data_IF_173884213027
#
_entry.id   IF_173884213027
#
_cell.length_a   1.000
_cell.length_b   1.000
_cell.length_c   1.000
_cell.angle_alpha   90.00
_cell.angle_beta   90.00
_cell.angle_gamma   90.00
#
_symmetry.space_group_name_H-M   'P 1'
#
loop_
_entity.id
_entity.type
_entity.pdbx_description
1 polymer ?
#
# COMPACT_ATOMS: atom_id res chain seq x y z
N UNK A 1 -15.37 13.30 -14.88
CA UNK A 1 -15.52 13.58 -16.28
C UNK A 1 -16.95 13.92 -16.58
N UNK A 2 -18.14 13.36 -16.05
CA UNK A 2 -19.55 14.22 -16.59
C UNK A 2 -19.67 15.07 -16.72
N UNK A 3 -18.47 15.66 -15.72
CA UNK A 3 -18.71 17.65 -15.74
C UNK A 3 -17.65 17.95 -16.56
N UNK A 4 -16.94 17.70 -16.91
CA UNK A 4 -16.03 17.89 -17.88
C UNK A 4 -16.51 18.11 -19.42
N UNK A 5 -17.65 16.75 -19.50
CA UNK A 5 -18.39 16.51 -20.82
C UNK A 5 -19.61 17.59 -21.04
N UNK A 6 -20.47 17.77 -19.86
CA UNK A 6 -21.32 18.55 -19.87
C UNK A 6 -20.83 20.28 -20.13
N UNK A 7 -19.92 20.14 -19.11
CA UNK A 7 -19.24 21.95 -19.20
C UNK A 7 -18.48 22.20 -20.21
N UNK A 8 -18.18 21.04 -21.18
CA UNK A 8 -16.98 21.42 -22.42
C UNK A 8 -15.74 21.95 -21.67
N UNK A 9 -15.48 21.29 -20.45
CA UNK A 9 -14.37 21.85 -20.23
C UNK A 9 -13.06 21.59 -20.50
N UNK A 10 -12.23 22.59 -20.89
CA UNK A 10 -10.88 22.71 -21.47
C UNK A 10 -10.14 22.08 -20.59
N UNK A 11 -8.78 21.49 -21.50
CA UNK A 11 -7.58 20.54 -20.29
C UNK A 11 -6.97 20.92 -19.40
N UNK A 12 -6.84 22.90 -19.64
CA UNK A 12 -6.48 23.36 -18.76
C UNK A 12 -6.83 23.84 -17.86
N UNK A 13 -8.18 24.13 -17.31
CA UNK A 13 -9.03 24.28 -16.46
C UNK A 13 -9.45 22.97 -15.84
N UNK A 14 -9.28 21.76 -16.61
CA UNK A 14 -9.08 20.19 -15.39
C UNK A 14 -8.17 20.14 -14.74
N UNK A 15 -6.63 20.27 -15.44
CA UNK A 15 -5.23 20.68 -14.98
C UNK A 15 -5.67 21.73 -13.76
N UNK A 16 -6.08 22.77 -13.74
CA UNK A 16 -6.10 23.99 -12.96
C UNK A 16 -7.17 23.41 -11.79
N UNK A 17 -7.75 22.92 -11.90
CA UNK A 17 -8.85 22.27 -10.87
C UNK A 17 -8.06 21.02 -10.23
N UNK A 18 -7.48 20.06 -11.03
CA UNK A 18 -6.81 19.08 -9.88
C UNK A 18 -5.65 19.16 -9.38
N UNK A 19 -4.50 20.84 -9.71
CA UNK A 19 -3.47 21.30 -8.98
C UNK A 19 -4.29 21.78 -8.01
N UNK A 20 -4.86 22.46 -7.93
CA UNK A 20 -5.47 23.03 -6.60
C UNK A 20 -5.86 22.22 -5.94
N UNK A 21 -6.75 20.92 -5.98
CA UNK A 21 -7.20 19.68 -4.98
C UNK A 21 -6.05 18.88 -4.67
N UNK A 22 -5.11 18.93 -5.91
CA UNK A 22 -3.59 18.33 -5.19
C UNK A 22 -2.94 18.96 -3.82
N UNK A 23 -2.91 20.46 -3.87
CA UNK A 23 -2.34 20.74 -3.29
C UNK A 23 -3.08 21.28 -2.14
N UNK A 24 -4.57 21.20 -1.95
CA UNK A 24 -5.40 21.28 -0.86
C UNK A 24 -5.23 20.25 -0.25
N UNK A 25 -5.23 19.01 -0.71
CA UNK A 25 -5.43 17.84 0.25
C UNK A 25 -4.08 17.56 0.72
N UNK A 26 -2.60 18.50 0.27
CA UNK A 26 -1.69 18.09 1.16
C UNK A 26 -1.34 19.14 2.22
N UNK A 27 -2.06 19.76 2.29
CA UNK A 27 -2.01 21.15 3.68
C UNK A 27 -2.24 20.31 4.90
N UNK A 28 -1.35 20.37 5.80
CA UNK A 28 -1.36 19.81 6.85
C UNK A 28 -3.13 20.48 7.73
N UNK A 29 -4.13 19.35 7.79
CA UNK A 29 -5.47 19.93 8.22
C UNK A 29 -5.74 19.46 10.16
N UNK A 30 -4.98 18.70 10.19
CA UNK A 30 -5.10 18.01 11.13
C UNK A 30 -3.88 18.65 12.28
N UNK A 31 -4.81 19.44 13.41
CA UNK A 31 -3.24 19.41 14.58
C UNK A 31 -2.11 20.22 14.01
N UNK A 32 -1.75 20.80 13.14
CA UNK A 32 -1.31 21.45 12.10
C UNK A 32 0.00 20.23 11.72
N UNK A 33 0.09 18.96 11.88
CA UNK A 33 0.82 18.16 11.69
C UNK A 33 1.03 17.37 10.57
N UNK A 34 -0.32 16.70 9.99
CA UNK A 34 -0.50 15.80 9.19
C UNK A 34 -1.55 16.06 8.00
N UNK A 35 -1.44 15.47 6.81
CA UNK A 35 -2.40 16.28 5.65
C UNK A 35 -3.59 14.92 5.71
N UNK A 36 -4.78 15.06 5.75
CA UNK A 36 -5.42 13.92 5.46
C UNK A 36 -5.19 13.13 4.90
N UNK A 37 -5.22 11.64 5.39
CA UNK A 37 -4.46 10.18 4.58
C UNK A 37 -5.44 10.10 3.66
N UNK A 38 -5.92 9.92 2.34
CA UNK A 38 -6.46 9.90 1.09
C UNK A 38 -6.00 9.34 0.10
N UNK A 39 -6.65 8.20 -0.91
CA UNK A 39 -6.66 7.62 -1.88
C UNK A 39 -7.60 7.84 -2.89
N UNK A 40 -7.32 8.18 -4.24
CA UNK A 40 -8.03 7.49 -5.10
C UNK A 40 -7.34 5.98 -6.13
N UNK A 41 -8.77 5.41 -6.29
CA UNK A 41 -8.13 4.30 -7.14
C UNK A 41 -9.02 4.57 -8.67
N UNK A 42 -8.25 4.38 -9.64
CA UNK A 42 -8.41 4.88 -11.04
C UNK A 42 -9.25 3.33 -11.90
N UNK A 43 -9.79 3.77 -12.32
CA UNK A 43 -10.22 2.42 -13.41
C UNK A 43 -9.77 3.74 -14.84
N UNK A 44 -9.07 2.90 -15.66
CA UNK A 44 -8.58 3.32 -17.18
C UNK A 44 -9.36 3.50 -18.40
N UNK A 45 -10.08 2.80 -17.96
CA UNK A 45 -11.56 2.80 -18.92
C UNK A 45 -12.70 2.69 -18.12
N UNK A 46 -13.95 2.97 -18.68
CA UNK A 46 -15.54 3.25 -18.13
C UNK A 46 -15.59 1.68 -17.87
N UNK A 47 -16.34 1.57 -16.52
CA UNK A 47 -16.42 0.06 -16.29
C UNK A 47 -17.78 -0.60 -16.94
N UNK A 48 -17.57 -1.74 -17.26
CA UNK A 48 -19.01 -2.27 -18.33
C UNK A 48 -20.25 -1.78 -17.38
N UNK A 49 -20.06 -2.07 -15.91
CA UNK A 49 -21.55 -1.90 -15.19
C UNK A 49 -21.53 -0.47 -15.31
N UNK A 50 -21.02 0.79 -15.73
CA UNK A 50 -21.45 2.27 -15.88
C UNK A 50 -21.52 2.44 -17.03
N UNK A 51 -20.75 1.83 -18.07
CA UNK A 51 -20.47 2.10 -19.26
C UNK A 51 -22.19 2.43 -20.02
N UNK A 52 -23.46 1.96 -19.84
CA UNK A 52 -24.51 2.36 -20.70
C UNK A 52 -25.55 2.93 -19.66
N UNK A 53 -25.09 3.36 -18.51
CA UNK A 53 -25.96 4.14 -17.49
C UNK A 53 -25.69 5.64 -17.45
N UNK A 54 -26.94 5.83 -17.57
CA UNK A 54 -26.99 7.99 -17.06
C UNK A 54 -26.11 8.09 -16.58
N UNK A 55 -24.88 9.26 -16.83
CA UNK A 55 -24.31 10.12 -16.13
C UNK A 55 -24.99 10.92 -15.60
N UNK A 56 -24.24 10.89 -14.16
CA UNK A 56 -25.29 11.81 -12.80
C UNK A 56 -24.37 13.20 -12.96
N UNK A 57 -24.98 14.45 -12.72
CA UNK A 57 -24.26 15.82 -12.59
C UNK A 57 -24.93 16.37 -12.05
N UNK A 58 -24.22 16.89 -10.25
CA UNK A 58 -25.11 17.85 -9.74
C UNK A 58 -26.63 16.98 -9.05
N UNK A 59 -26.07 15.78 -9.22
CA UNK A 59 -27.80 14.76 -8.34
C UNK A 59 -28.60 14.31 -9.39
N UNK A 60 -28.52 14.98 -10.28
CA UNK A 60 -29.71 14.80 -11.51
C UNK A 60 -28.92 13.83 -13.09
N UNK A 61 -29.66 12.84 -13.63
CA UNK A 61 -29.47 11.64 -14.46
C UNK A 61 -29.25 13.17 -15.84
N UNK A 62 -28.04 12.93 -16.38
CA UNK A 62 -27.84 14.00 -18.12
C UNK A 62 -28.68 12.51 -18.97
N UNK A 63 -28.39 13.33 -20.16
CA UNK A 63 -28.83 12.50 -21.43
C UNK A 63 -28.05 12.14 -22.07
N UNK A 64 -26.57 12.12 -21.78
CA UNK A 64 -26.07 10.93 -22.15
C UNK A 64 -25.21 9.92 -20.61
N UNK A 65 -24.05 9.02 -21.33
CA UNK A 65 -24.18 7.95 -20.59
C UNK A 65 -22.39 8.11 -19.91
N UNK A 66 -21.71 7.37 -19.15
CA UNK A 66 -20.79 7.35 -18.43
C UNK A 66 -19.67 6.54 -19.64
N UNK A 67 -20.29 5.86 -20.54
CA UNK A 67 -19.64 6.03 -21.89
C UNK A 67 -19.41 6.81 -22.92
N UNK A 68 -20.31 8.12 -22.44
CA UNK A 68 -20.11 8.66 -23.45
C UNK A 68 -18.80 9.69 -23.07
N UNK A 69 -18.05 9.82 -21.73
CA UNK A 69 -17.62 10.38 -20.98
C UNK A 69 -15.92 9.87 -21.44
N UNK A 70 -15.73 9.42 -21.69
CA UNK A 70 -14.29 7.91 -22.23
C UNK A 70 -13.12 8.91 -22.68
N UNK A 71 -13.35 9.88 -23.56
CA UNK A 71 -12.37 10.90 -24.02
C UNK A 71 -12.12 12.00 -22.53
N UNK A 72 -13.00 12.39 -21.96
CA UNK A 72 -13.13 12.98 -20.89
C UNK A 72 -12.11 12.18 -19.39
N UNK A 73 -12.95 11.31 -19.57
CA UNK A 73 -11.40 10.10 -19.01
C UNK A 73 -10.22 10.02 -18.70
N UNK A 74 -9.58 9.83 -20.11
CA UNK A 74 -8.53 10.44 -21.12
C UNK A 74 -7.94 11.93 -20.33
N UNK A 75 -8.55 12.82 -20.63
CA UNK A 75 -8.51 13.98 -20.56
C UNK A 75 -8.19 14.42 -18.65
N UNK A 76 -8.67 13.95 -18.03
CA UNK A 76 -8.93 13.90 -16.45
C UNK A 76 -7.55 13.01 -16.50
N UNK A 77 -7.04 12.13 -16.52
CA UNK A 77 -6.27 11.25 -15.98
C UNK A 77 -4.93 11.75 -16.71
N UNK A 78 -4.42 12.71 -17.98
CA UNK A 78 -3.46 12.95 -18.80
C UNK A 78 -3.06 14.43 -17.46
N UNK A 79 -3.95 14.92 -17.11
CA UNK A 79 -3.97 15.86 -15.94
C UNK A 79 -3.41 15.89 -15.12
N UNK A 80 -3.98 15.03 -14.35
CA UNK A 80 -3.79 14.20 -12.55
C UNK A 80 -1.99 13.91 -13.21
N UNK A 81 -1.72 13.28 -13.89
CA UNK A 81 0.09 12.88 -14.10
C UNK A 81 0.41 13.62 -14.11
N UNK A 82 -0.03 14.52 -15.25
CA UNK A 82 0.88 15.86 -15.64
C UNK A 82 1.13 17.09 -13.97
N UNK A 83 0.14 17.16 -12.93
CA UNK A 83 0.47 17.62 -11.80
C UNK A 83 1.16 16.96 -10.87
N UNK A 84 0.87 15.78 -10.81
CA UNK A 84 2.09 14.37 -10.30
C UNK A 84 3.25 14.71 -10.59
N UNK A 85 3.59 14.83 -11.68
CA UNK A 85 5.10 15.16 -12.35
C UNK A 85 5.84 15.81 -11.96
N UNK A 86 4.74 17.08 -11.85
CA UNK A 86 5.61 18.65 -11.80
C UNK A 86 6.10 18.48 -10.37
N UNK A 87 5.68 17.47 -9.37
CA UNK A 87 5.86 17.69 -8.15
C UNK A 87 5.39 18.75 -7.17
N UNK A 88 5.73 19.23 -5.86
CA UNK A 88 5.47 20.38 -5.36
C UNK A 88 6.49 21.79 -5.52
N UNK A 89 6.28 22.68 -4.99
CA UNK A 89 7.64 23.96 -5.22
C UNK A 89 8.63 23.72 -5.13
N UNK A 90 9.17 22.65 -4.03
CA UNK A 90 10.51 22.19 -3.86
C UNK A 90 10.88 21.02 -4.64
N UNK A 91 9.78 20.39 -5.63
CA UNK A 91 10.16 19.46 -6.42
C UNK A 91 10.02 17.88 -6.21
N UNK A 92 9.21 17.82 -4.88
CA UNK A 92 8.94 17.14 -3.92
C UNK A 92 7.48 16.02 -4.60
N UNK A 93 7.69 14.75 -4.68
CA UNK A 93 6.54 14.34 -5.46
C UNK A 93 5.58 14.72 -3.81
N UNK A 94 3.85 14.19 -4.76
CA UNK A 94 2.95 15.06 -3.19
C UNK A 94 2.92 13.02 -2.62
N UNK A 95 2.66 13.20 -1.42
CA UNK A 95 1.86 12.25 -0.58
C UNK A 95 0.91 11.53 -0.65
N UNK A 96 -0.12 12.74 -0.90
CA UNK A 96 -1.58 12.38 -0.93
C UNK A 96 -1.82 13.33 -2.38
N UNK A 97 -2.99 12.53 -3.03
CA UNK A 97 -3.79 11.09 -2.35
C UNK A 97 -2.39 9.94 -2.92
N UNK A 98 -3.01 8.75 -2.22
CA UNK A 98 -2.57 7.54 -3.02
C UNK A 98 -3.47 7.47 -4.03
N UNK A 99 -2.25 7.63 -5.07
CA UNK A 99 -3.02 6.82 -6.19
C UNK A 99 -2.73 5.05 -6.84
N UNK A 100 -4.07 4.63 -6.38
CA UNK A 100 -4.31 3.02 -6.86
C UNK A 100 -4.88 3.14 -8.89
N UNK A 101 -4.18 2.02 -9.34
CA UNK A 101 -4.59 2.12 -10.80
C UNK A 101 -4.92 0.66 -10.75
N UNK A 102 -6.57 0.07 -11.59
CA UNK A 102 -6.60 -1.06 -11.72
C UNK A 102 -6.17 -0.82 -13.22
N UNK A 103 -5.10 -2.63 -13.55
CA UNK A 103 -4.56 -2.82 -14.64
C UNK A 103 -5.34 -3.49 -15.39
N UNK A 104 -5.74 -3.60 -16.64
CA UNK A 104 -6.51 -4.45 -17.43
C UNK A 104 -5.72 -5.21 -18.96
N UNK A 105 -6.31 -6.34 -19.45
CA UNK A 105 -5.51 -6.88 -20.38
C UNK A 105 -5.34 -5.97 -21.57
N UNK A 106 -6.73 -5.38 -21.81
CA UNK A 106 -6.64 -4.07 -23.03
C UNK A 106 -5.98 -2.80 -22.79
N UNK A 107 -5.04 -2.56 -21.96
CA UNK A 107 -4.24 -1.62 -21.16
C UNK A 107 -3.21 -0.88 -22.47
N UNK A 108 -3.31 0.23 -23.05
CA UNK A 108 -2.29 0.73 -24.08
C UNK A 108 -1.00 1.15 -23.53
N UNK A 109 -0.07 0.51 -23.18
CA UNK A 109 0.83 0.19 -22.25
C UNK A 109 2.27 1.76 -23.03
N UNK A 110 2.07 1.75 -24.84
CA UNK A 110 3.09 2.70 -25.12
C UNK A 110 2.23 3.52 -25.19
N UNK A 111 0.97 4.14 -24.90
CA UNK A 111 0.41 5.84 -24.85
C UNK A 111 0.17 6.27 -23.64
N UNK A 112 0.75 6.29 -22.74
CA UNK A 112 0.15 6.61 -21.49
C UNK A 112 1.71 6.87 -20.45
N UNK A 113 2.02 8.19 -21.52
CA UNK A 113 3.55 8.74 -21.04
C UNK A 113 3.53 9.30 -19.76
N UNK A 114 2.50 9.94 -18.94
CA UNK A 114 2.21 10.83 -18.78
C UNK A 114 2.22 10.09 -17.02
N UNK A 115 1.69 9.03 -17.17
CA UNK A 115 1.12 8.21 -16.09
C UNK A 115 2.78 7.39 -15.38
N UNK A 116 3.69 6.62 -16.96
CA UNK A 116 5.11 6.20 -16.39
C UNK A 116 5.91 7.25 -16.57
N UNK A 117 5.70 8.25 -16.27
CA UNK A 117 6.87 9.20 -16.03
C UNK A 117 6.53 9.71 -14.61
N UNK A 118 5.95 9.55 -14.31
CA UNK A 118 4.97 9.73 -12.51
C UNK A 118 5.83 8.17 -11.89
N UNK A 119 4.99 7.37 -12.83
CA UNK A 119 5.95 5.84 -11.85
C UNK A 119 7.05 6.02 -11.98
N UNK A 120 8.24 6.44 -12.85
CA UNK A 120 9.62 6.49 -13.13
C UNK A 120 10.19 7.24 -11.82
N UNK A 121 9.39 8.15 -12.07
CA UNK A 121 10.39 9.01 -11.16
C UNK A 121 9.56 9.46 -9.66
N UNK A 122 8.26 9.24 -9.68
CA UNK A 122 7.87 8.98 -8.15
C UNK A 122 7.19 8.43 -7.46
N UNK A 123 7.34 6.87 -7.95
CA UNK A 123 6.73 5.68 -7.76
C UNK A 123 5.13 5.80 -7.85
N UNK A 124 4.39 6.13 -8.37
CA UNK A 124 2.88 6.60 -8.74
C UNK A 124 3.24 6.29 -9.91
N UNK A 125 1.38 5.34 -10.11
CA UNK A 125 0.50 5.14 -9.03
C UNK A 125 0.92 3.17 -8.45
N UNK A 126 0.53 2.97 -7.56
CA UNK A 126 -0.06 1.87 -7.47
C UNK A 126 -0.68 0.75 -8.11
N UNK A 127 0.06 -0.19 -8.77
CA UNK A 127 -0.42 -1.05 -9.92
C UNK A 127 -1.58 -2.22 -8.95
N UNK A 128 -2.47 -2.21 -9.53
CA UNK A 128 -3.89 -3.39 -8.85
C UNK A 128 -3.74 -4.47 -10.26
N UNK A 129 -3.33 -5.79 -10.41
CA UNK A 129 -3.40 -6.61 -11.35
C UNK A 129 -4.60 -7.42 -11.08
N UNK A 130 -5.22 -7.77 -9.70
CA UNK A 130 -6.68 -8.37 -9.46
C UNK A 130 -7.83 -7.53 -10.02
N UNK A 131 -8.80 -8.26 -10.10
CA UNK A 131 -10.66 -7.86 -10.46
C UNK A 131 -10.74 -6.93 -9.20
N UNK A 132 -11.68 -6.10 -9.53
CA UNK A 132 -12.28 -4.89 -8.30
C UNK A 132 -12.76 -6.23 -7.20
N UNK A 133 -13.73 -7.18 -7.48
CA UNK A 133 -14.09 -7.87 -6.73
C UNK A 133 -13.19 -9.32 -5.31
N UNK A 134 -11.87 -9.09 -5.89
CA UNK A 134 -10.69 -9.59 -4.79
C UNK A 134 -9.98 -9.14 -4.03
N UNK A 135 -10.44 -7.22 -3.83
CA UNK A 135 -9.82 -6.51 -3.03
C UNK A 135 -10.42 -6.19 -2.24
N UNK A 136 -10.59 -6.51 -0.93
CA UNK A 136 -11.22 -5.74 0.16
C UNK A 136 -10.29 -4.91 0.84
N UNK A 137 -10.71 -3.94 1.49
CA UNK A 137 -10.08 -3.25 2.77
C UNK A 137 -8.87 -1.85 1.99
N UNK A 138 -8.09 -1.98 2.44
CA UNK A 138 -7.15 -0.35 1.78
C UNK A 138 -7.37 0.20 0.27
N UNK A 139 -7.14 -0.95 -0.22
CA UNK A 139 -7.09 -0.60 -1.64
C UNK A 139 -8.48 -0.64 -2.55
N UNK A 140 -9.46 -1.40 -1.65
CA UNK A 140 -10.77 -1.48 -2.17
C UNK A 140 -11.96 -0.38 -2.27
N UNK A 141 -13.11 -0.36 -3.08
CA UNK A 141 -13.89 0.47 -3.80
C UNK A 141 -15.39 0.06 -3.33
N UNK A 142 -15.36 -0.75 -2.46
CA UNK A 142 -16.85 -0.74 -2.09
C UNK A 142 -17.31 0.42 -0.91
N UNK A 143 -18.50 0.49 -1.91
CA UNK A 143 -19.26 2.40 -0.76
C UNK A 143 -19.75 0.92 0.42
N UNK A 144 -19.22 2.33 1.88
CA UNK A 144 -19.93 2.34 3.21
C UNK A 144 -19.04 1.09 3.74
N UNK A 145 -17.86 0.97 2.96
CA UNK A 145 -16.96 -0.14 3.77
C UNK A 145 -15.53 0.67 4.59
N UNK A 146 -14.88 -0.11 5.24
CA UNK A 146 -13.65 0.49 6.25
C UNK A 146 -13.58 -0.44 7.20
N UNK A 147 -11.99 -0.30 7.61
CA UNK A 147 -11.61 -0.82 8.86
C UNK A 147 -12.24 -0.23 10.09
N UNK A 148 -12.51 -0.84 10.99
CA UNK A 148 -12.47 -0.50 12.59
C UNK A 148 -11.27 -0.44 13.29
N UNK A 149 -10.54 -1.56 12.82
CA UNK A 149 -9.01 -1.62 13.87
C UNK A 149 -8.03 -2.60 13.06
N UNK A 150 -7.39 -3.54 13.14
CA UNK A 150 -5.88 -3.59 13.11
C UNK A 150 -6.26 -4.26 14.73
N UNK A 151 -5.16 -5.81 14.47
CA UNK A 151 -4.76 -6.69 15.11
C UNK A 151 -3.50 -7.00 14.68
N UNK A 152 -2.12 -7.16 15.22
CA UNK A 152 -1.30 -7.78 14.35
C UNK A 152 -0.63 -8.46 15.39
N UNK A 153 -0.38 -9.61 14.78
CA UNK A 153 -0.03 -10.73 15.72
C UNK A 153 2.01 -10.80 15.06
N UNK A 154 2.01 -11.34 16.47
CA UNK A 154 4.36 -11.14 16.82
C UNK A 154 4.26 -12.38 16.37
N UNK A 155 4.52 -13.04 15.62
CA UNK A 155 4.77 -14.48 14.77
C UNK A 155 6.02 -14.54 15.08
N UNK A 156 7.38 -13.93 15.20
CA UNK A 156 8.42 -14.19 15.89
C UNK A 156 8.80 -14.33 17.45
N UNK A 157 8.01 -14.25 18.29
CA UNK A 157 7.78 -14.28 19.61
C UNK A 157 7.16 -15.56 20.20
N UNK A 158 5.68 -16.02 19.24
CA UNK A 158 5.22 -17.24 18.96
C UNK A 158 6.17 -18.50 18.64
N UNK A 159 6.46 -18.40 17.53
CA UNK A 159 8.07 -18.95 16.89
C UNK A 159 9.09 -19.30 17.81
N UNK A 160 9.07 -18.59 18.54
CA UNK A 160 10.61 -18.54 19.73
C UNK A 160 10.29 -19.41 20.92
N UNK A 161 9.25 -18.93 21.16
CA UNK A 161 8.21 -19.48 22.44
C UNK A 161 8.05 -21.66 22.12
N UNK A 162 7.75 -21.63 20.58
CA UNK A 162 7.43 -23.35 20.39
C UNK A 162 8.26 -24.44 20.41
N UNK A 163 7.58 -25.35 20.92
CA UNK A 163 8.74 -26.45 20.94
C UNK A 163 8.37 -27.27 19.69
N UNK A 164 7.57 -26.96 18.72
CA UNK A 164 7.38 -27.83 17.57
C UNK A 164 6.90 -26.52 16.47
N UNK A 165 6.26 -27.51 14.95
CA UNK A 165 5.69 -26.65 14.35
C UNK A 165 3.89 -26.52 15.04
N UNK A 166 3.30 -27.68 15.87
CA UNK A 166 2.46 -28.04 15.99
C UNK A 166 1.68 -27.23 17.01
N UNK A 167 3.15 -26.80 18.45
CA UNK A 167 3.06 -26.06 19.58
C UNK A 167 2.68 -24.71 18.68
N UNK A 168 3.44 -24.38 17.94
CA UNK A 168 3.00 -23.05 17.36
C UNK A 168 2.14 -22.82 16.41
N UNK A 169 1.28 -24.09 15.89
CA UNK A 169 0.04 -23.88 15.02
C UNK A 169 -1.18 -23.66 17.01
N UNK A 170 -1.23 -24.44 17.67
CA UNK A 170 -2.08 -24.02 19.10
C UNK A 170 -1.94 -23.15 19.42
N UNK A 171 -0.62 -22.21 19.68
CA UNK A 171 -0.43 -20.80 20.23
C UNK A 171 -1.00 -19.89 18.97
N UNK A 172 -0.67 -19.92 17.90
CA UNK A 172 -1.47 -19.16 16.65
C UNK A 172 -3.00 -19.58 17.09
N UNK A 173 -3.89 -20.76 17.09
CA UNK A 173 -5.24 -20.14 17.14
C UNK A 173 -5.79 -19.79 18.62
N UNK A 174 -5.02 -19.55 19.63
CA UNK A 174 -5.54 -19.38 20.80
C UNK A 174 -5.23 -17.58 20.66
N UNK A 175 -4.39 -17.06 20.21
CA UNK A 175 -4.06 -16.06 19.66
C UNK A 175 -5.43 -15.18 18.88
N UNK A 176 -5.01 -15.95 17.82
CA UNK A 176 -6.73 -15.72 16.62
C UNK A 176 -8.17 -15.44 17.52
N UNK A 177 -8.14 -16.53 18.63
CA UNK A 177 -9.34 -16.32 19.17
C UNK A 177 -9.71 -15.07 19.70
N UNK A 178 -8.50 -14.60 20.96
CA UNK A 178 -8.50 -13.24 21.25
C UNK A 178 -8.64 -12.44 20.47
N UNK A 179 -7.88 -12.28 19.05
CA UNK A 179 -7.91 -11.50 18.81
C UNK A 179 -9.36 -10.97 18.01
N UNK A 180 -10.07 -12.52 17.64
CA UNK A 180 -11.48 -12.46 17.00
C UNK A 180 -12.46 -11.57 17.78
N UNK A 181 -11.85 -12.04 19.49
CA UNK A 181 -13.30 -11.65 20.43
C UNK A 181 -12.95 -10.22 20.48
N UNK A 182 -11.64 -9.71 20.43
CA UNK A 182 -11.55 -8.49 20.35
C UNK A 182 -12.26 -7.57 19.66
N UNK A 183 -12.51 -7.69 18.49
CA UNK A 183 -13.19 -7.26 17.25
C UNK A 183 -14.60 -7.28 17.08
N UNK A 184 -15.51 -8.10 17.73
CA UNK A 184 -16.69 -8.26 18.70
C UNK A 184 -16.90 -7.16 19.38
N UNK A 185 -15.92 -7.30 20.66
CA UNK A 185 -16.06 -6.28 21.58
C UNK A 185 -15.96 -4.76 21.11
N UNK A 186 -14.81 -4.66 20.31
CA UNK A 186 -14.70 -3.39 19.29
C UNK A 186 -15.82 -2.62 18.62
N UNK A 187 -16.75 -3.65 18.14
CA UNK A 187 -17.70 -3.41 16.84
C UNK A 187 -18.91 -2.70 17.88
N UNK A 188 -19.32 -3.75 19.10
CA UNK A 188 -20.39 -3.30 19.47
C UNK A 188 -20.20 -2.33 20.65
N UNK A 189 -19.05 -1.29 21.19
CA UNK A 189 -18.37 -0.18 21.70
C UNK A 189 -18.80 0.90 20.17
N UNK A 190 -18.14 0.30 18.72
CA UNK A 190 -18.04 1.35 18.29
C UNK A 190 -19.52 1.82 17.88
N UNK A 191 -20.30 0.56 17.52
CA UNK A 191 -21.77 1.00 17.46
C UNK A 191 -22.46 1.85 18.62
N UNK A 192 -22.52 1.18 20.24
CA UNK A 192 -23.31 2.15 20.58
C UNK A 192 -22.15 3.61 20.70
N UNK A 193 -21.61 3.86 20.58
CA UNK A 193 -20.88 5.33 20.69
C UNK A 193 -21.70 6.30 19.75
N UNK A 194 -21.98 5.55 18.28
CA UNK A 194 -22.33 5.76 17.31
C UNK A 194 -23.61 6.42 17.72
N UNK A 195 -24.59 5.61 17.63
CA UNK A 195 -25.65 5.37 18.62
C UNK A 195 -25.88 6.89 19.77
N UNK A 196 -25.28 6.78 20.61
CA UNK A 196 -25.20 8.00 21.43
C UNK A 196 -24.48 9.18 20.63
N UNK A 197 -24.19 9.38 19.45
CA UNK A 197 -24.31 10.65 19.16
C UNK A 197 -22.74 11.34 19.19
N UNK A 198 -21.82 9.91 19.65
CA UNK A 198 -20.15 11.01 19.63
C UNK A 198 -19.62 10.52 17.97
N UNK A 199 -19.96 10.25 17.40
CA UNK A 199 -19.45 10.39 16.22
C UNK A 199 -20.63 10.72 15.14
N UNK A 200 -20.77 12.40 15.33
CA UNK A 200 -21.95 12.88 14.93
C UNK A 200 -21.71 13.15 12.72
N UNK A 201 -20.07 13.26 12.41
CA UNK A 201 -20.00 13.17 11.23
C UNK A 201 -19.91 11.63 10.42
N UNK A 202 -19.68 10.86 11.17
CA UNK A 202 -20.03 9.54 10.87
C UNK A 202 -21.09 9.34 10.61
N UNK A 203 -22.26 9.34 11.46
CA UNK A 203 -23.30 9.28 11.45
C UNK A 203 -24.08 9.09 10.41
N UNK A 204 -23.75 10.80 9.71
CA UNK A 204 -24.33 11.69 8.64
C UNK A 204 -24.22 10.42 7.46
N UNK A 205 -23.29 9.80 6.99
CA UNK A 205 -22.56 8.63 5.96
C UNK A 205 -22.80 6.86 6.49
N UNK A 206 -23.05 6.49 7.47
CA UNK A 206 -22.93 5.78 7.87
C UNK A 206 -24.40 5.24 8.91
N UNK A 207 -24.98 4.35 9.19
CA UNK A 207 -25.56 3.35 9.57
C UNK A 207 -25.37 3.05 11.14
N UNK A 208 -24.35 1.91 10.59
CA UNK A 208 -23.26 1.21 11.63
C UNK A 208 -22.29 0.82 11.39
N UNK A 209 -21.27 0.72 12.31
CA UNK A 209 -20.17 -0.68 11.64
C UNK A 209 -20.23 -1.98 11.44
N UNK A 210 -21.12 -2.51 10.65
CA UNK A 210 -21.20 -4.15 10.47
C UNK A 210 -20.35 -4.32 9.30
N UNK A 211 -20.69 -2.98 8.31
CA UNK A 211 -19.76 -3.02 7.32
C UNK A 211 -18.46 -3.32 7.07
N UNK A 212 -17.78 -2.97 8.21
CA UNK A 212 -16.33 -2.62 8.32
C UNK A 212 -15.72 -3.78 8.69
N UNK A 213 -14.34 -3.83 8.30
CA UNK A 213 -13.98 -5.33 8.63
C UNK A 213 -13.02 -5.11 9.28
N UNK A 214 -13.04 -6.01 10.94
CA UNK A 214 -11.49 -6.22 11.85
C UNK A 214 -10.72 -6.97 10.92
N UNK A 215 -9.31 -6.38 10.80
CA UNK A 215 -8.37 -6.60 10.24
C UNK A 215 -7.23 -7.50 11.30
N UNK A 216 -6.91 -8.55 10.65
CA UNK A 216 -5.47 -9.20 11.04
C UNK A 216 -4.64 -9.45 10.76
N UNK A 217 -3.34 -8.62 10.85
CA UNK A 217 -2.34 -8.88 10.60
C UNK A 217 -1.25 -9.22 11.21
N UNK A 218 -0.27 -9.53 10.45
CA UNK A 218 1.06 -10.77 10.72
C UNK A 218 2.69 -9.69 10.52
N UNK A 219 3.19 -9.76 11.76
CA UNK A 219 4.80 -9.57 11.49
C UNK A 219 6.14 -10.65 11.97
N UNK A 220 6.90 -10.45 10.92
CA UNK A 220 8.02 -11.31 11.34
C UNK A 220 8.26 -12.55 10.62
N UNK A 221 7.59 -12.59 9.58
CA UNK A 221 7.40 -14.16 9.53
C UNK A 221 9.06 -14.68 8.96
N UNK A 222 9.76 -13.96 8.28
CA UNK A 222 11.03 -14.11 8.19
C UNK A 222 12.19 -14.38 9.32
N UNK A 223 11.30 -13.93 10.60
CA UNK A 223 12.52 -13.67 11.53
C UNK A 223 11.83 -15.26 12.90
N UNK A 224 10.34 -14.95 12.26
CA UNK A 224 9.83 -16.02 13.05
C UNK A 224 10.62 -17.78 13.07
N UNK A 225 10.66 -18.09 11.04
CA UNK A 225 11.35 -19.32 10.83
C UNK A 225 12.62 -19.21 11.19
N UNK A 226 13.30 -18.52 11.27
CA UNK A 226 15.17 -18.03 11.80
C UNK A 226 14.83 -18.23 13.43
N UNK A 227 14.04 -18.13 13.82
CA UNK A 227 13.98 -18.41 15.44
C UNK A 227 13.40 -19.77 15.80
N UNK A 228 12.57 -20.09 14.91
CA UNK A 228 11.73 -21.84 14.85
C UNK A 228 13.08 -22.28 14.58
N UNK A 229 12.76 -23.11 16.66
CA UNK A 229 13.56 -24.54 16.50
C UNK A 229 14.03 -26.09 15.73
N UNK A 230 12.53 -25.73 15.23
CA UNK A 230 12.59 -26.78 14.41
C UNK A 230 12.71 -26.16 12.40
N UNK A 231 12.86 -25.46 12.07
CA UNK A 231 13.11 -24.29 10.75
C UNK A 231 14.89 -24.10 10.92
N UNK A 232 14.59 -23.08 11.63
CA UNK A 232 16.20 -22.26 11.20
C UNK A 232 16.54 -21.52 9.85
N UNK A 233 15.74 -21.29 9.29
CA UNK A 233 15.69 -21.05 7.53
C UNK A 233 15.34 -19.47 7.34
N UNK A 234 15.50 -18.73 6.37
CA UNK A 234 14.72 -17.81 6.38
C UNK A 234 14.02 -17.79 5.07
N UNK A 235 13.28 -16.95 4.75
CA UNK A 235 12.19 -17.08 3.23
C UNK A 235 12.55 -17.59 1.63
N UNK A 236 14.15 -17.21 2.06
CA UNK A 236 14.46 -17.87 0.62
C UNK A 236 14.53 -19.40 0.72
N UNK A 237 14.11 -20.04 1.65
CA UNK A 237 14.09 -21.06 1.60
C UNK A 237 12.57 -21.82 1.39
N UNK A 238 12.22 -23.30 0.15
CA UNK A 238 11.29 -23.06 -0.11
C UNK A 238 10.40 -24.04 1.27
N UNK A 239 10.91 -24.93 1.78
CA UNK A 239 10.26 -25.16 2.92
C UNK A 239 10.01 -24.28 3.98
N UNK A 240 10.15 -23.06 4.02
CA UNK A 240 9.61 -21.53 4.84
C UNK A 240 8.85 -20.96 3.60
N UNK A 241 8.51 -21.43 2.64
CA UNK A 241 7.50 -20.57 2.09
C UNK A 241 6.60 -21.27 2.13
N UNK A 242 6.15 -22.64 1.65
CA UNK A 242 5.21 -23.58 2.16
C UNK A 242 4.93 -23.45 3.65
N UNK A 243 5.51 -23.42 4.55
CA UNK A 243 5.28 -22.76 6.41
C UNK A 243 4.31 -21.24 6.48
N UNK A 244 5.12 -20.33 5.43
CA UNK A 244 4.42 -19.37 5.73
C UNK A 244 2.82 -19.35 5.09
N UNK A 245 3.00 -20.19 3.57
CA UNK A 245 1.55 -20.12 3.25
C UNK A 245 0.48 -21.07 3.79
N UNK A 246 1.12 -22.00 4.55
CA UNK A 246 -0.15 -22.96 5.46
C UNK A 246 -0.11 -22.29 7.03
N UNK A 247 0.50 -21.12 7.52
CA UNK A 247 0.19 -20.20 8.70
C UNK A 247 -0.95 -19.03 8.01
N UNK A 248 -0.70 -18.30 6.83
CA UNK A 248 -1.87 -17.92 6.36
C UNK A 248 -3.15 -18.43 5.89
N UNK A 249 -3.30 -19.65 5.23
CA UNK A 249 -3.85 -20.56 5.01
C UNK A 249 -5.05 -20.77 6.30
N UNK A 250 -4.28 -21.38 7.48
CA UNK A 250 -4.69 -21.41 8.54
C UNK A 250 -5.46 -20.15 9.08
N UNK A 251 -4.69 -18.40 8.84
CA UNK A 251 -5.53 -17.64 9.00
C UNK A 251 -7.22 -17.23 8.84
N UNK A 252 -7.08 -17.46 7.20
CA UNK A 252 -7.95 -17.30 6.35
C UNK A 252 -8.93 -18.34 6.69
N UNK A 253 -8.64 -19.66 7.02
CA UNK A 253 -9.94 -20.46 7.16
C UNK A 253 -10.19 -20.40 8.48
N UNK A 254 -9.52 -19.46 9.67
CA UNK A 254 -10.18 -19.09 10.66
C UNK A 254 -11.14 -18.20 11.12
N UNK A 255 -10.74 -16.66 9.86
CA UNK A 255 -11.35 -15.63 10.43
C UNK A 255 -13.02 -16.01 9.07
N UNK A 256 -12.71 -17.16 8.03
CA UNK A 256 -13.49 -17.23 7.02
C UNK A 256 -15.08 -17.80 8.18
N UNK A 257 -14.49 -18.49 8.88
CA UNK A 257 -15.62 -19.06 9.60
C UNK A 257 -16.60 -18.63 10.54
N UNK A 258 -16.49 -16.65 10.76
CA UNK A 258 -16.58 -16.24 10.98
C UNK A 258 -18.02 -15.61 11.10
N UNK A 259 -18.64 -14.94 11.60
CA UNK A 259 -20.15 -14.46 11.19
C UNK A 259 -20.00 -12.56 10.95
N UNK A 260 -18.97 -12.17 11.61
CA UNK A 260 -18.08 -10.85 11.36
C UNK A 260 -17.52 -10.77 9.94
N UNK A 261 -17.45 -9.39 9.92
CA UNK A 261 -16.32 -9.09 8.47
C UNK A 261 -15.14 -8.94 8.98
N UNK A 262 -14.00 -10.00 8.92
CA UNK A 262 -12.79 -9.82 9.07
C UNK A 262 -11.66 -10.26 7.53
N UNK A 263 -10.94 -9.48 7.35
CA UNK A 263 -10.04 -9.47 6.08
C UNK A 263 -8.46 -10.22 7.15
N UNK A 264 -7.74 -10.55 6.47
CA UNK A 264 -6.19 -11.03 6.51
C UNK A 264 -5.27 -9.84 5.77
N UNK A 265 -4.66 -8.67 6.40
CA UNK A 265 -3.76 -7.97 5.65
C UNK A 265 -2.13 -7.93 5.46
N UNK A 266 -1.36 -7.73 4.50
CA UNK A 266 -0.06 -7.67 4.51
C UNK A 266 0.00 -5.93 5.53
N UNK A 267 0.13 -5.80 6.70
CA UNK A 267 -0.18 -4.15 7.64
C UNK A 267 1.41 -3.69 7.35
N UNK A 268 1.40 -2.20 7.02
CA UNK A 268 2.49 -1.96 7.05
C UNK A 268 2.44 -1.21 8.14
N UNK A 269 3.24 -2.06 8.87
CA UNK A 269 3.39 -2.08 10.51
C UNK A 269 4.56 -1.58 10.98
N UNK A 270 4.45 -0.37 10.28
CA UNK A 270 6.21 0.55 10.63
C UNK A 270 7.05 0.38 11.89
N UNK A 271 5.81 0.94 13.11
CA UNK A 271 6.82 1.49 14.46
C UNK A 271 6.27 0.14 14.89
N UNK A 272 5.32 -1.26 14.93
CA UNK A 272 5.05 -2.44 15.54
C UNK A 272 6.13 -3.00 15.26
N UNK A 273 7.10 -3.25 14.17
CA UNK A 273 8.16 -3.99 13.76
C UNK A 273 8.99 -4.18 14.35
N UNK A 274 9.42 -2.73 15.27
CA UNK A 274 10.82 -2.22 15.64
C UNK A 274 10.24 -2.31 17.27
N UNK A 275 8.79 -2.10 17.50
CA UNK A 275 8.52 -2.26 18.95
C UNK A 275 8.27 -3.47 19.43
N UNK A 276 7.96 -4.64 18.54
CA UNK A 276 7.95 -5.70 19.08
C UNK A 276 9.49 -6.27 19.03
N UNK A 277 10.20 -6.08 17.82
CA UNK A 277 11.78 -6.75 18.04
C UNK A 277 12.53 -5.98 19.11
N UNK A 278 12.22 -4.75 19.57
CA UNK A 278 12.67 -4.17 21.10
C UNK A 278 12.17 -4.75 22.16
N UNK A 279 11.05 -4.80 22.30
CA UNK A 279 10.33 -5.66 23.27
C UNK A 279 11.25 -7.41 23.35
N UNK A 280 11.22 -7.74 22.66
CA UNK A 280 11.22 -9.59 22.23
C UNK A 280 12.84 -9.25 22.50
N UNK A 281 13.79 -8.57 22.03
CA UNK A 281 14.99 -8.42 23.05
C UNK A 281 15.59 -8.51 24.02
N UNK A 282 14.44 -7.38 24.98
CA UNK A 282 15.39 -7.37 26.46
C UNK A 282 14.23 -8.37 27.08
N UNK A 283 13.04 -9.26 26.26
CA UNK A 283 13.00 -10.45 27.10
C UNK A 283 13.42 -11.73 26.75
N UNK A 284 14.06 -11.76 25.87
CA UNK A 284 14.64 -12.81 24.96
C UNK A 284 15.94 -12.06 24.47
N UNK A 285 17.07 -12.15 24.76
CA UNK A 285 17.98 -11.65 24.29
C UNK A 285 18.67 -12.84 23.17
N UNK A 286 18.78 -13.61 22.84
CA UNK A 286 19.12 -14.72 22.10
C UNK A 286 18.45 -14.65 20.61
N UNK A 287 17.05 -13.98 20.71
CA UNK A 287 15.88 -13.81 19.41
C UNK A 287 16.56 -13.16 18.16
N UNK A 288 16.86 -13.82 16.96
CA UNK A 288 17.18 -13.18 16.02
C UNK A 288 16.16 -12.06 15.66
N UNK A 289 16.97 -10.88 14.99
CA UNK A 289 16.20 -9.68 14.84
C UNK A 289 17.68 -8.70 14.54
N UNK A 290 17.31 -7.74 13.52
CA UNK A 290 18.24 -6.59 13.03
C UNK A 290 17.64 -5.44 13.76
N UNK A 291 16.93 -5.27 14.89
CA UNK A 291 16.27 -4.34 15.75
C UNK A 291 14.60 -3.96 15.01
N UNK A 292 14.24 -4.55 14.26
CA UNK A 292 13.08 -4.83 13.58
C UNK A 292 13.11 -5.96 13.07
N UNK A 293 11.74 -6.17 13.23
CA UNK A 293 10.57 -6.94 11.79
C UNK A 293 10.47 -7.12 10.87
N UNK A 294 10.43 -8.01 10.02
CA UNK A 294 10.37 -7.82 8.48
C UNK A 294 8.46 -7.46 7.99
N UNK A 295 8.04 -6.62 7.72
CA UNK A 295 6.56 -6.65 7.77
C UNK A 295 6.26 -7.88 7.40
N UNK A 296 5.10 -8.07 8.01
CA UNK A 296 4.46 -9.48 7.20
C UNK A 296 4.86 -10.74 7.26
N UNK A 297 4.65 -11.32 5.73
CA UNK A 297 5.11 -12.05 4.94
C UNK A 297 6.21 -11.77 3.72
N UNK A 298 6.78 -10.73 3.70
CA UNK A 298 7.76 -10.02 2.76
C UNK A 298 9.10 -10.86 3.19
N UNK A 299 10.21 -10.80 2.18
CA UNK A 299 11.54 -10.91 1.92
C UNK A 299 12.50 -9.69 2.70
N UNK A 300 13.24 -9.89 3.67
CA UNK A 300 14.23 -9.19 4.09
C UNK A 300 14.78 -8.40 2.96
N UNK A 301 14.45 -7.10 3.05
CA UNK A 301 15.02 -6.18 2.05
C UNK A 301 16.76 -6.39 1.77
N UNK A 302 17.30 -7.59 2.16
CA UNK A 302 18.64 -7.75 2.15
C UNK A 302 18.71 -9.07 1.58
N UNK A 303 17.96 -9.77 1.45
CA UNK A 303 18.01 -11.25 0.68
C UNK A 303 18.06 -11.81 -1.30
N UNK A 304 17.50 -10.39 -1.74
CA UNK A 304 18.23 -10.75 -2.67
C UNK A 304 18.19 -9.24 -3.85
N UNK A 305 18.74 -9.45 -4.66
CA UNK A 305 18.68 -7.64 -5.82
C UNK A 305 18.10 -8.64 -6.85
N UNK A 306 17.52 -9.52 -6.93
CA UNK A 306 17.17 -9.63 -8.27
C UNK A 306 15.34 -9.69 -7.89
N UNK A 307 15.00 -8.80 -8.71
CA UNK A 307 13.45 -8.56 -8.45
C UNK A 307 12.29 -9.65 -9.05
N UNK A 308 13.28 -10.54 -9.92
CA UNK A 308 12.07 -11.58 -10.55
C UNK A 308 12.41 -12.94 -9.75
N UNK A 309 13.16 -12.86 -9.20
CA UNK A 309 13.30 -14.29 -7.85
C UNK A 309 12.26 -13.88 -6.66
N UNK A 310 12.77 -12.07 -6.35
CA UNK A 310 11.40 -12.01 -5.01
C UNK A 310 10.31 -11.86 -5.49
N UNK A 311 10.29 -11.31 -7.01
CA UNK A 311 8.36 -11.47 -7.54
C UNK A 311 7.88 -13.02 -7.67
N UNK A 312 8.88 -14.00 -8.12
CA UNK A 312 8.27 -15.45 -8.09
C UNK A 312 8.24 -15.95 -6.60
N UNK A 313 9.44 -15.68 -5.21
CA UNK A 313 8.68 -16.19 -3.91
C UNK A 313 7.61 -15.46 -3.40
N UNK A 314 7.03 -14.49 -3.86
CA UNK A 314 5.93 -13.53 -2.78
C UNK A 314 5.31 -13.63 -3.52
N UNK A 315 4.92 -13.82 -4.98
CA UNK A 315 3.37 -13.88 -5.46
C UNK A 315 2.45 -14.54 -4.92
N UNK A 316 2.83 -16.13 -4.52
CA UNK A 316 2.04 -17.03 -3.13
C UNK A 316 1.82 -16.56 -2.10
N UNK A 317 2.28 -15.85 -1.67
CA UNK A 317 2.21 -15.31 0.08
C UNK A 317 1.31 -14.12 -0.27
N UNK A 318 1.76 -13.09 -1.10
CA UNK A 318 0.99 -11.77 -1.41
C UNK A 318 -0.80 -12.01 -1.82
N UNK A 319 -0.82 -13.48 -2.18
CA UNK A 319 -2.10 -13.65 -3.17
C UNK A 319 -2.84 -14.25 -1.85
N UNK A 320 -2.36 -14.48 -0.37
CA UNK A 320 -2.97 -14.87 0.71
C UNK A 320 -3.57 -14.15 0.98
N UNK A 321 -3.64 -12.34 0.85
CA UNK A 321 -4.43 -11.93 1.55
C UNK A 321 -5.12 -11.28 0.93
N UNK A 322 -6.41 -10.84 1.90
CA UNK A 322 -7.82 -11.00 1.57
C UNK A 322 -8.01 -9.42 1.67
N UNK A 323 -7.29 -8.64 2.49
CA UNK A 323 -7.42 -7.41 2.59
C UNK A 323 -5.80 -6.78 1.65
N UNK A 324 -5.44 -5.54 2.36
CA UNK A 324 -4.35 -4.79 1.17
C UNK A 324 -2.68 -5.58 1.49
N UNK A 325 -2.54 -5.65 0.58
CA UNK A 325 -0.99 -5.93 0.56
C UNK A 325 -0.43 -5.28 -0.50
N UNK A 326 1.04 -5.31 -0.68
CA UNK A 326 1.73 -4.37 -1.50
C UNK A 326 3.03 -5.18 -1.82
N UNK A 327 3.64 -5.21 -3.32
CA UNK A 327 5.22 -6.02 -3.00
C UNK A 327 6.15 -4.07 -3.81
N UNK A 328 6.81 -3.84 -2.88
CA UNK A 328 7.34 -2.43 -3.36
C UNK A 328 8.69 -3.07 -4.18
N UNK A 329 8.72 -2.66 -5.40
CA UNK A 329 10.30 -2.28 -6.29
C UNK A 329 11.35 -1.91 -5.91
N UNK A 330 12.20 -1.83 -5.16
CA UNK A 330 12.77 -0.44 -4.64
C UNK A 330 13.81 -0.63 -5.51
N UNK A 331 14.04 0.89 -6.40
CA UNK A 331 14.93 0.65 -7.41
C UNK A 331 16.14 2.05 -6.69
N UNK A 332 17.19 2.29 -7.26
CA UNK A 332 18.10 3.10 -6.32
C UNK A 332 17.57 4.32 -6.79
N UNK A 333 17.08 4.83 -7.91
CA UNK A 333 16.89 5.53 -8.24
C UNK A 333 15.73 5.94 -9.12
N UNK A 334 15.44 6.80 -9.96
CA UNK A 334 14.22 7.02 -10.92
C UNK A 334 14.41 6.53 -12.36
N UNK A 335 13.39 5.28 -13.02
CA UNK A 335 13.87 4.79 -14.68
C UNK A 335 13.95 6.00 -15.60
N UNK A 336 15.33 6.33 -16.17
CA UNK A 336 15.30 7.62 -17.17
C UNK A 336 14.01 8.12 -18.35
N UNK A 337 13.71 6.22 -18.56
CA UNK A 337 13.09 6.44 -20.26
C UNK A 337 11.56 5.61 -19.50
N UNK A 338 10.25 6.55 -19.70
CA UNK A 338 9.18 5.97 -19.73
C UNK A 338 8.74 4.72 -20.18
N UNK A 339 9.30 4.36 -21.51
CA UNK A 339 8.89 3.56 -22.04
C UNK A 339 9.60 2.40 -21.33
N UNK A 340 10.57 2.72 -20.67
CA UNK A 340 11.20 1.38 -19.68
C UNK A 340 10.71 1.06 -18.98
N UNK A 341 9.85 1.94 -18.04
CA UNK A 341 8.75 1.73 -16.64
C UNK A 341 7.28 1.16 -17.15
N UNK A 342 7.02 1.71 -18.47
CA UNK A 342 6.05 0.70 -19.16
C UNK A 342 6.61 -0.50 -19.32
N UNK A 343 7.24 -1.16 -19.84
CA UNK A 343 7.37 -2.32 -19.98
C UNK A 343 8.02 -2.90 -19.26
N UNK A 344 8.80 -2.87 -18.01
CA UNK A 344 8.72 -3.26 -16.82
C UNK A 344 7.28 -3.87 -16.22
N UNK A 345 7.01 -2.76 -15.61
CA UNK A 345 5.36 -2.59 -15.17
C UNK A 345 4.78 -3.71 -16.32
N UNK A 346 4.64 -3.80 -17.77
CA UNK A 346 3.82 -4.71 -18.51
C UNK A 346 4.42 -6.35 -17.50
N UNK A 347 5.93 -6.45 -18.38
CA UNK A 347 6.18 -7.89 -17.64
C UNK A 347 5.95 -7.94 -16.32
N UNK A 348 5.79 -7.52 -15.36
CA UNK A 348 5.33 -7.81 -13.58
C UNK A 348 3.94 -8.16 -13.96
N UNK A 349 2.97 -7.46 -14.37
CA UNK A 349 1.80 -7.32 -14.89
C UNK A 349 1.16 -8.96 -15.67
N UNK A 350 2.17 -9.18 -16.90
CA UNK A 350 1.89 -10.63 -17.76
C UNK A 350 2.67 -11.65 -17.10
N UNK A 351 3.48 -11.59 -16.55
CA UNK A 351 4.34 -13.13 -15.65
C UNK A 351 4.17 -13.33 -14.54
N UNK A 352 3.41 -12.12 -13.36
CA UNK A 352 3.75 -12.32 -12.17
C UNK A 352 2.48 -12.21 -11.41
N UNK A 353 1.90 -13.62 -10.94
CA UNK A 353 0.25 -12.99 -9.94
C UNK A 353 0.53 -12.69 -8.66
N UNK A 354 1.24 -11.12 -8.62
CA UNK A 354 1.39 -10.28 -8.04
C UNK A 354 -0.14 -9.25 -7.47
N UNK A 355 -0.67 -9.20 -6.78
CA UNK A 355 -2.42 -8.35 -6.28
C UNK A 355 -1.72 -7.18 -6.65
N UNK A 356 -0.76 -6.60 -5.91
CA UNK A 356 -0.51 -4.98 -5.87
C UNK A 356 0.97 -4.68 -5.77
N UNK A 357 1.53 -3.80 -6.42
CA UNK A 357 2.66 -3.50 -6.87
C UNK A 357 3.40 -1.79 -6.70
N UNK A 358 4.36 -1.91 -6.52
CA UNK A 358 4.86 -0.31 -6.59
C UNK A 358 5.91 -0.14 -7.36
N UNK A 359 6.40 0.68 -7.97
CA UNK A 359 8.20 1.04 -8.31
C UNK A 359 8.34 1.99 -7.38
N UNK A 360 9.41 1.92 -6.96
CA UNK A 360 9.74 2.71 -5.34
C UNK A 360 11.41 3.35 -5.63
N UNK A 361 11.59 4.13 -6.51
CA UNK A 361 13.00 5.07 -6.79
C UNK A 361 12.86 5.92 -5.74
N UNK A 362 14.33 6.06 -5.17
CA UNK A 362 14.79 6.71 -4.71
C UNK A 362 15.14 8.36 -4.91
N UNK A 363 15.27 9.32 -4.51
CA UNK A 363 15.33 10.82 -4.95
C UNK A 363 15.94 11.48 -3.63
N UNK A 364 16.59 12.65 -4.18
CA UNK A 364 16.89 13.75 -2.83
C UNK A 364 16.46 14.94 -2.91
N UNK A 365 15.89 15.74 -2.66
CA UNK A 365 15.81 17.11 -2.32
C UNK A 365 16.68 18.15 -1.73
N UNK A 366 17.05 19.36 -2.29
CA UNK A 366 18.03 20.07 -2.55
C UNK A 366 16.92 21.57 -1.59
N UNK A 367 17.12 22.54 -1.19
CA UNK A 367 15.82 23.77 -0.20
C UNK A 367 16.23 24.67 -1.95
N UNK A 368 17.26 24.63 -2.37
CA UNK A 368 17.78 25.51 -3.34
C UNK A 368 17.27 25.13 -4.93
N UNK A 369 17.90 23.62 -4.80
CA UNK A 369 18.05 23.11 -6.23
C UNK A 369 16.74 21.99 -6.34
N UNK A 370 15.57 21.86 -5.83
CA UNK A 370 14.98 21.35 -5.76
C UNK A 370 15.31 19.47 -5.80
N UNK A 371 14.49 19.26 -6.78
CA UNK A 371 14.95 17.09 -6.90
C UNK A 371 16.14 16.82 -7.33
N UNK A 372 16.79 15.94 -7.11
CA UNK A 372 17.72 15.49 -7.44
C UNK A 372 18.04 14.07 -7.51
N UNK A 373 18.66 13.65 -9.11
CA UNK A 373 18.50 12.16 -8.83
C UNK A 373 19.12 10.91 -8.27
N UNK A 374 18.42 10.14 -7.54
CA UNK A 374 18.93 8.97 -6.67
C UNK A 374 19.07 9.64 -5.24
N UNK A 375 20.02 9.05 -4.46
CA UNK A 375 20.32 8.93 -2.96
C UNK A 375 21.72 9.79 -2.88
N UNK A 376 21.34 11.18 -2.59
CA UNK A 376 22.71 12.03 -2.52
C UNK A 376 22.23 12.91 -1.00
N UNK A 377 23.57 12.21 -0.83
CA UNK A 377 23.31 13.28 0.78
C UNK A 377 23.69 14.77 0.80
N UNK A 378 24.45 14.98 -0.21
CA UNK A 378 25.02 16.46 -0.17
C UNK A 378 24.19 17.00 -1.84
N UNK A 379 24.35 18.40 -2.00
CA UNK A 379 23.68 18.63 -3.39
C UNK A 379 24.77 18.89 -4.43
N UNK A 380 24.99 18.25 -5.41
CA UNK A 380 26.03 18.22 -6.55
C UNK A 380 26.19 19.59 -7.10
N UNK A 381 25.34 20.69 -6.92
CA UNK A 381 25.61 22.09 -7.76
C UNK A 381 25.86 22.85 -5.88
N UNK A 382 25.25 23.27 -4.69
CA UNK A 382 25.79 24.05 -3.89
C UNK A 382 26.44 23.26 -2.51
N UNK A 383 26.51 21.83 -2.89
CA UNK A 383 27.27 20.93 -1.69
C UNK A 383 26.44 21.13 -0.77
N UNK A 384 25.25 21.81 -0.11
CA UNK A 384 24.28 21.72 1.12
C UNK A 384 23.83 20.09 1.22
N UNK A 385 23.62 19.76 2.03
CA UNK A 385 22.79 18.60 2.82
C UNK A 385 21.33 18.70 2.14
N UNK A 386 20.91 17.29 1.83
CA UNK A 386 19.40 17.03 0.93
C UNK A 386 18.33 16.28 2.17
N UNK A 387 17.64 16.21 1.53
CA UNK A 387 16.34 15.65 2.00
C UNK A 387 16.34 14.33 1.28
N UNK A 388 16.34 12.81 1.98
CA UNK A 388 16.32 11.96 0.88
C UNK A 388 15.10 11.12 1.37
N UNK A 389 14.35 11.11 -0.11
CA UNK A 389 12.99 10.55 0.17
C UNK A 389 12.72 9.15 -0.69
N UNK A 390 12.28 8.10 0.11
CA UNK A 390 11.76 6.70 -0.36
C UNK A 390 10.48 6.24 0.41
N UNK A 391 10.19 5.53 -0.46
CA UNK A 391 8.49 4.55 0.53
C UNK A 391 9.00 4.17 1.66
N UNK A 392 8.50 4.63 2.77
CA UNK A 392 9.23 3.95 3.82
C UNK A 392 7.87 2.69 4.13
N UNK A 393 6.52 2.53 4.08
CA UNK A 393 6.27 1.40 3.43
C UNK A 393 4.72 1.30 2.78
N UNK A 394 4.20 2.35 3.05
CA UNK A 394 2.64 2.46 1.98
C UNK A 394 3.11 3.74 1.66
N UNK A 395 4.01 5.20 1.91
CA UNK A 395 4.07 6.37 0.92
C UNK A 395 5.39 6.82 1.06
N UNK A 396 5.52 7.95 0.44
CA UNK A 396 7.02 8.84 0.47
C UNK A 396 6.75 9.39 1.46
N UNK A 397 8.15 9.48 2.21
CA UNK A 397 8.64 10.33 3.40
C UNK A 397 10.28 10.48 3.55
N UNK A 398 10.72 11.57 3.86
CA UNK A 398 12.05 12.10 4.17
C UNK A 398 12.58 11.45 5.27
N UNK A 399 13.66 10.59 4.87
CA UNK A 399 14.24 9.28 5.51
C UNK A 399 14.58 10.05 6.95
N UNK A 400 15.38 11.15 7.28
CA UNK A 400 15.17 11.63 8.70
C UNK A 400 13.88 11.51 9.43
N UNK A 401 12.64 11.63 9.37
CA UNK A 401 11.15 11.63 9.64
C UNK A 401 11.23 9.63 10.20
N UNK A 402 12.03 8.70 9.66
CA UNK A 402 11.54 7.57 9.82
C UNK A 402 12.40 7.22 11.41
N UNK A 403 11.57 6.42 11.44
CA UNK A 403 11.97 5.38 12.96
C UNK A 403 13.32 4.80 13.21
N UNK A 404 13.65 4.28 14.07
CA UNK A 404 15.51 3.92 13.90
C UNK A 404 15.10 2.40 13.32
N UNK A 405 14.36 1.65 13.92
CA UNK A 405 13.94 0.45 13.07
C UNK A 405 13.89 0.09 11.33
N UNK A 406 13.14 1.48 10.72
CA UNK A 406 12.83 1.81 9.73
C UNK A 406 14.36 2.00 8.85
N UNK A 407 15.33 3.28 9.68
CA UNK A 407 16.29 3.87 9.61
C UNK A 407 17.60 2.23 8.59
N UNK A 408 17.14 1.89 10.00
CA UNK A 408 17.89 0.42 9.97
C UNK A 408 17.40 -0.25 8.38
N UNK A 409 16.14 -0.67 8.55
CA UNK A 409 15.86 -1.08 7.56
C UNK A 409 15.91 -0.53 5.78
N UNK A 410 16.28 0.57 5.86
CA UNK A 410 16.87 1.29 4.42
C UNK A 410 18.38 1.01 4.52
N UNK A 411 19.38 1.35 5.54
CA UNK A 411 20.41 1.14 5.59
C UNK A 411 20.96 -0.52 4.64
N UNK A 412 19.98 -1.78 4.79
CA UNK A 412 20.47 -2.81 4.81
C UNK A 412 19.70 -2.95 3.36
N UNK A 413 18.81 -2.28 2.64
CA UNK A 413 17.87 -2.45 1.59
C UNK A 413 18.70 -2.36 0.05
N UNK A 414 19.22 -4.05 -0.16
CA UNK A 414 19.10 -4.14 -1.51
C UNK A 414 18.74 -3.46 -2.48
N UNK A 415 18.57 -2.35 -3.86
CA UNK A 415 17.93 -1.99 -4.66
C UNK A 415 17.97 -3.55 -6.01
N UNK A 416 16.81 -3.46 -6.67
CA UNK A 416 16.95 -4.08 -7.71
C UNK A 416 17.46 -3.44 -8.92
N UNK A 417 18.28 -4.33 -9.77
CA UNK A 417 18.62 -3.83 -11.41
C UNK A 417 17.08 -3.90 -12.37
N UNK A 418 17.02 -3.36 -13.03
CA UNK A 418 16.05 -3.35 -14.00
C UNK A 418 16.55 -3.07 -15.27
#
# INVERSE_FOLDING_TARGET
MPFIHKDKLSKKMVHDCLESFIYGINIPSRWGTQAPFSQITLDWNVPDEYKNKKAIVAGQESDFTYGDCQKEMKILHDALFEVLNKGDISGRGFQFPIIALYLHKDFDWMKEEELFKSCAKYGTPYFLTKEKQDVEGYFGYKPLCGSMGIVTLNLVRLAYLSSSREDFFKRLNNLCDVAIRSFDVKRQVLNQLLDAGLYPYTKAYISDFNNYYGTLGVVGMNEACLNAKWMQKDLMNLDVQRFATEVLEFLNNKISKQAQKLNLEATPAESVCTHFAKIDREMYPEIISHGYYTNSTHLDVASTDDVFEALRIQQNLQNQYGGATSFPVFIEHEIENWKMAARFVKTIYENYDIPVFTITPTYSICEEHGYIYGKQKLCPICHKPTQIYSRVSGYYRNLDDWNEGKQKEFSRRKTYSI
#
